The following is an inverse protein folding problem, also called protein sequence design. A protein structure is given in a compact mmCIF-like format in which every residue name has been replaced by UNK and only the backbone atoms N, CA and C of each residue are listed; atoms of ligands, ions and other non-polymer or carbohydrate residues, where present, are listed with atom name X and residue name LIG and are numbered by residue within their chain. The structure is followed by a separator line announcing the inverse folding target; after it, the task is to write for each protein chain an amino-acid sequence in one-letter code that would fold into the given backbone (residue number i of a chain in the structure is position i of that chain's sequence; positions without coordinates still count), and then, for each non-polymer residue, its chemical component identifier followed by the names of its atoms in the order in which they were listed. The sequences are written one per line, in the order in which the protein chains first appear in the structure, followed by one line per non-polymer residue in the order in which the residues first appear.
data_IF_164123225285
#
_entry.id   IF_164123225285
#
_cell.length_a   1.000
_cell.length_b   1.000
_cell.length_c   1.000
_cell.angle_alpha   90.00
_cell.angle_beta   90.00
_cell.angle_gamma   90.00
#
_symmetry.space_group_name_H-M   'P 1'
#
loop_
_entity.id
_entity.type
_entity.pdbx_description
1 polymer ?
#
# COMPACT_ATOMS: atom_id res chain seq x y z
N UNK A 1 -14.12 2.11 -40.82
CA UNK A 1 -13.63 3.10 -39.96
C UNK A 1 -13.42 2.62 -38.60
N UNK A 2 -12.30 2.01 -38.49
CA UNK A 2 -12.55 1.16 -36.92
C UNK A 2 -13.00 2.32 -35.83
N UNK A 3 -13.75 1.90 -35.09
CA UNK A 3 -14.40 2.42 -33.99
C UNK A 3 -13.50 2.93 -32.64
N UNK A 4 -12.82 4.32 -33.22
CA UNK A 4 -12.35 4.60 -31.87
C UNK A 4 -13.03 4.75 -30.75
N UNK A 5 -12.51 4.22 -29.92
CA UNK A 5 -12.68 3.65 -28.77
C UNK A 5 -12.98 5.55 -27.82
N UNK A 6 -14.01 5.67 -27.07
CA UNK A 6 -14.56 7.00 -25.78
C UNK A 6 -12.73 7.05 -25.08
N UNK A 7 -12.78 8.37 -25.57
CA UNK A 7 -11.29 9.10 -25.13
C UNK A 7 -10.80 8.65 -23.67
N UNK A 8 -11.99 8.18 -22.51
CA UNK A 8 -11.68 7.41 -21.46
C UNK A 8 -11.17 6.06 -21.96
N UNK A 9 -11.40 5.20 -22.36
CA UNK A 9 -11.11 3.82 -22.51
C UNK A 9 -9.49 4.25 -23.22
N UNK A 10 -9.63 5.02 -24.18
CA UNK A 10 -8.19 5.39 -24.91
C UNK A 10 -6.91 5.35 -24.24
N UNK A 11 -7.31 6.55 -23.35
CA UNK A 11 -6.40 6.87 -22.06
C UNK A 11 -6.34 5.49 -21.37
N UNK A 12 -6.71 4.92 -20.53
CA UNK A 12 -6.47 4.04 -19.90
C UNK A 12 -5.93 2.80 -20.52
N UNK A 13 -6.33 2.61 -22.17
CA UNK A 13 -5.46 1.63 -22.65
C UNK A 13 -4.17 1.80 -22.62
N UNK A 14 -3.57 3.35 -23.34
CA UNK A 14 -2.51 3.47 -23.52
C UNK A 14 -1.94 3.54 -21.97
N UNK A 15 -1.94 4.18 -20.61
CA UNK A 15 -1.33 3.78 -19.49
C UNK A 15 -1.51 2.26 -18.91
N UNK A 16 -2.19 1.41 -18.94
CA UNK A 16 -1.95 -0.07 -19.31
C UNK A 16 -0.78 -0.31 -20.21
N UNK A 17 -0.54 -0.07 -20.97
CA UNK A 17 0.42 -0.28 -22.08
C UNK A 17 1.49 0.25 -21.97
N UNK A 18 1.62 1.22 -21.28
CA UNK A 18 2.70 1.67 -20.66
C UNK A 18 3.23 1.11 -19.77
N UNK A 19 2.72 0.72 -18.57
CA UNK A 19 3.06 0.01 -17.02
C UNK A 19 2.62 -1.28 -17.61
N UNK A 20 3.65 -2.37 -17.82
CA UNK A 20 3.67 -3.63 -17.69
C UNK A 20 4.05 -4.00 -16.31
N UNK A 21 3.14 -3.89 -15.36
CA UNK A 21 2.40 -3.90 -14.40
C UNK A 21 1.41 -5.04 -13.36
N UNK A 22 2.51 -6.23 -13.26
CA UNK A 22 1.21 -7.55 -12.76
C UNK A 22 1.27 -6.64 -11.33
N UNK A 23 0.55 -5.84 -10.93
CA UNK A 23 0.27 -5.01 -9.83
C UNK A 23 -1.25 -5.72 -9.57
N UNK A 24 -1.89 -6.34 -8.26
CA UNK A 24 -2.68 -6.53 -7.91
C UNK A 24 -3.62 -5.66 -8.28
N UNK A 25 -2.89 -3.95 -7.45
CA UNK A 25 -3.23 -2.75 -7.44
C UNK A 25 -3.74 -1.91 -8.73
N UNK A 26 -4.65 -2.21 -9.18
CA UNK A 26 -5.16 -1.51 -10.58
C UNK A 26 -5.23 -0.14 -10.12
N UNK A 27 -4.13 0.98 -11.00
CA UNK A 27 -4.96 2.10 -11.22
C UNK A 27 -6.01 2.09 -12.18
N UNK A 28 -6.87 2.59 -11.67
CA UNK A 28 -8.02 2.90 -12.30
C UNK A 28 -8.81 4.76 -12.00
N UNK A 29 -9.67 4.74 -12.09
CA UNK A 29 -10.55 5.87 -12.21
C UNK A 29 -11.11 6.17 -10.89
N UNK A 30 -11.40 5.31 -10.30
CA UNK A 30 -12.79 4.73 -8.94
C UNK A 30 -11.77 4.81 -7.92
N UNK A 31 -12.32 5.10 -6.78
CA UNK A 31 -11.78 5.09 -5.58
C UNK A 31 -12.00 3.57 -5.46
N UNK A 32 -10.26 3.15 -4.92
CA UNK A 32 -9.96 1.39 -4.27
C UNK A 32 -10.78 1.21 -3.26
N UNK A 33 -11.10 -0.20 -3.22
CA UNK A 33 -11.93 -1.27 -2.13
C UNK A 33 -11.24 0.30 -0.80
N UNK A 34 -12.31 -0.04 0.13
CA UNK A 34 -12.38 0.42 1.41
C UNK A 34 -12.51 1.63 1.45
N UNK A 35 -12.86 2.80 0.80
CA UNK A 35 -13.00 3.74 0.71
C UNK A 35 -14.06 4.59 2.17
N UNK A 36 -15.25 3.50 2.38
CA UNK A 36 -15.96 3.32 3.40
C UNK A 36 -15.46 3.66 4.76
N UNK A 37 -14.42 2.40 4.71
CA UNK A 37 -13.65 2.81 6.28
C UNK A 37 -13.13 4.42 7.00
N UNK A 38 -13.04 4.08 7.85
CA UNK A 38 -12.81 5.35 9.08
C UNK A 38 -11.56 5.68 8.50
N UNK A 39 -11.41 6.93 8.00
CA UNK A 39 -10.18 7.47 7.51
C UNK A 39 -8.69 7.45 7.84
N UNK A 40 -8.17 7.23 9.41
CA UNK A 40 -7.10 6.73 9.77
C UNK A 40 -7.07 5.25 9.19
N UNK A 41 -7.60 4.35 9.05
CA UNK A 41 -7.23 2.84 8.57
C UNK A 41 -7.51 3.02 6.97
N UNK A 42 -8.41 3.62 6.20
CA UNK A 42 -8.07 3.87 5.13
C UNK A 42 -6.89 4.33 4.78
N UNK A 43 -6.12 5.75 5.41
CA UNK A 43 -5.34 6.21 4.96
C UNK A 43 -3.79 4.85 5.47
N UNK A 44 -4.17 4.49 6.16
CA UNK A 44 -3.00 3.06 6.73
C UNK A 44 -2.93 2.29 5.25
N UNK A 45 -4.36 1.55 4.84
CA UNK A 45 -4.41 0.92 3.58
C UNK A 45 -3.80 1.08 2.78
N UNK A 46 -4.04 2.84 2.40
CA UNK A 46 -3.76 3.14 1.18
C UNK A 46 -1.93 3.37 1.27
N UNK A 47 -1.37 3.69 2.57
CA UNK A 47 -0.02 3.64 2.65
C UNK A 47 1.12 2.82 2.36
N UNK A 48 0.02 1.45 2.86
CA UNK A 48 0.37 0.06 2.53
C UNK A 48 0.52 -0.27 0.82
N UNK A 49 -0.27 0.17 0.19
CA UNK A 49 -0.72 -0.36 -1.09
C UNK A 49 0.37 0.49 -1.92
N UNK A 50 0.81 1.38 -1.57
CA UNK A 50 1.50 2.36 -3.06
C UNK A 50 3.14 2.20 -2.21
N UNK A 51 3.37 1.53 -0.87
CA UNK A 51 4.63 1.52 -0.53
C UNK A 51 5.32 2.92 0.22
N UNK A 52 4.36 3.78 0.72
CA UNK A 52 4.61 4.85 0.65
C UNK A 52 4.51 5.23 2.20
N UNK A 53 4.45 3.94 3.27
CA UNK A 53 4.32 3.91 4.84
C UNK A 53 5.37 4.67 4.96
N UNK A 54 5.58 5.43 6.66
CA UNK A 54 6.34 5.76 7.43
C UNK A 54 7.40 4.85 8.04
N UNK A 55 8.09 4.16 7.28
CA UNK A 55 8.47 3.15 7.72
C UNK A 55 9.89 3.50 8.34
N UNK A 56 10.48 3.12 9.38
CA UNK A 56 11.55 3.55 9.76
C UNK A 56 12.97 3.53 8.83
N UNK A 57 13.12 2.79 7.45
CA UNK A 57 13.83 2.77 6.47
C UNK A 57 13.27 4.24 5.82
N UNK A 58 12.42 4.31 5.28
CA UNK A 58 11.83 5.57 4.83
C UNK A 58 12.16 6.97 5.72
N UNK A 59 11.75 6.68 7.31
CA UNK A 59 12.30 8.19 7.95
C UNK A 59 13.95 8.55 8.26
N UNK A 60 14.75 7.02 7.83
CA UNK A 60 15.96 7.79 7.96
C UNK A 60 16.39 8.02 6.81
N UNK A 61 15.82 7.50 5.42
CA UNK A 61 16.04 8.06 4.14
C UNK A 61 16.02 9.21 3.71
N UNK A 62 14.93 10.05 4.72
CA UNK A 62 14.31 11.16 4.53
C UNK A 62 14.83 12.12 5.66
N UNK A 63 15.51 11.53 6.60
CA UNK A 63 16.74 11.99 7.66
C UNK A 63 15.44 13.10 8.74
N UNK A 64 14.34 12.41 8.67
CA UNK A 64 12.66 13.14 9.46
C UNK A 64 13.38 12.47 11.31
N UNK A 65 13.80 11.52 11.40
CA UNK A 65 14.22 11.16 12.46
C UNK A 65 15.33 11.34 13.64
N UNK A 66 15.95 11.80 13.43
CA UNK A 66 17.73 12.36 14.13
C UNK A 66 18.23 10.73 14.55
N UNK A 67 17.71 9.46 13.78
CA UNK A 67 18.62 8.70 14.40
C UNK A 67 18.65 7.51 13.10
N UNK A 68 19.56 6.89 12.70
CA UNK A 68 20.31 6.05 12.20
C UNK A 68 19.24 4.62 12.22
N UNK A 69 18.53 4.75 13.51
CA UNK A 69 17.48 3.52 13.37
C UNK A 69 16.78 3.06 12.40
N UNK A 70 17.33 2.16 11.30
CA UNK A 70 15.84 1.94 10.89
C UNK A 70 15.25 0.26 11.23
N UNK A 71 15.18 -0.50 11.88
CA UNK A 71 15.01 -1.39 12.62
C UNK A 71 13.54 -1.32 13.19
N UNK A 72 12.41 -2.30 12.48
CA UNK A 72 11.38 -2.58 13.69
C UNK A 72 11.55 -3.63 15.26
N UNK A 73 10.45 -3.50 15.27
CA UNK A 73 10.66 -3.94 17.22
C UNK A 73 10.86 -5.59 17.20
N UNK A 74 10.41 -6.26 15.82
CA UNK A 74 10.98 -7.12 15.87
C UNK A 74 12.35 -7.94 15.62
N UNK A 75 13.18 -6.61 15.45
CA UNK A 75 14.76 -6.31 15.02
C UNK A 75 15.14 -6.25 13.61
N UNK A 76 14.38 -6.86 12.95
CA UNK A 76 14.71 -6.60 10.84
C UNK A 76 14.85 -5.42 11.24
N UNK A 77 15.09 -5.07 9.62
CA UNK A 77 14.74 -3.82 8.91
C UNK A 77 13.37 -3.36 9.09
N UNK A 78 12.87 -2.45 9.09
CA UNK A 78 11.42 -1.97 8.89
C UNK A 78 11.36 -1.36 7.31
N UNK A 79 10.40 -1.77 6.76
CA UNK A 79 10.56 -1.76 4.86
C UNK A 79 9.35 -1.94 5.20
N UNK A 80 8.48 -1.41 3.45
CA UNK A 80 6.96 -1.57 3.24
C UNK A 80 7.27 -2.93 3.13
N UNK A 81 7.80 -3.63 2.68
CA UNK A 81 7.28 -5.33 2.34
C UNK A 81 7.40 -5.73 3.69
N UNK A 82 8.43 -5.61 5.12
CA UNK A 82 8.35 -5.91 5.95
C UNK A 82 7.63 -5.87 6.91
N UNK A 83 6.67 -4.82 6.60
CA UNK A 83 5.46 -4.64 7.31
C UNK A 83 4.44 -5.24 6.80
N UNK A 84 4.24 -5.88 5.71
CA UNK A 84 2.89 -7.20 5.06
C UNK A 84 3.17 -8.36 5.40
N UNK A 85 4.75 -9.03 6.27
CA UNK A 85 5.30 -10.25 6.27
C UNK A 85 6.28 -10.24 7.68
N UNK A 86 6.06 -8.87 8.85
CA UNK A 86 6.57 -8.86 10.17
C UNK A 86 5.97 -9.80 10.81
N UNK A 87 6.63 -10.23 11.90
CA UNK A 87 6.55 -11.35 12.82
C UNK A 87 5.71 -11.19 13.39
N UNK A 88 5.31 -9.14 13.71
CA UNK A 88 4.99 -8.82 14.78
C UNK A 88 3.08 -8.69 14.41
N UNK A 89 2.92 -8.81 13.09
CA UNK A 89 1.28 -8.93 12.93
C UNK A 89 0.68 -9.91 13.27
N UNK A 90 -0.87 -9.77 13.32
CA UNK A 90 -1.76 -10.13 13.69
C UNK A 90 -1.73 -11.37 12.68
N UNK A 91 -1.82 -11.13 11.49
CA UNK A 91 -2.00 -11.69 10.17
C UNK A 91 -0.79 -11.66 9.18
N UNK A 92 -0.78 -12.77 8.48
CA UNK A 92 -0.10 -12.34 6.94
C UNK A 92 -0.52 -11.52 6.41
N UNK A 93 0.15 -10.93 5.53
CA UNK A 93 -0.85 -9.62 4.44
C UNK A 93 -0.19 -9.93 3.21
N UNK A 94 -0.78 -9.58 2.77
CA UNK A 94 -0.04 -9.82 0.93
C UNK A 94 -0.61 -8.33 0.36
N UNK A 95 -0.08 -8.11 -0.54
CA UNK A 95 -0.69 -7.01 -2.06
C UNK A 95 -1.96 -7.26 -2.32
N UNK A 96 -2.41 -8.29 -2.38
CA UNK A 96 -3.95 -8.53 -2.82
C UNK A 96 -4.95 -8.47 -1.88
N UNK A 97 -4.29 -9.01 -0.66
CA UNK A 97 -5.39 -8.98 0.38
C UNK A 97 -5.45 -7.09 0.48
N UNK A 98 -4.37 -6.77 0.55
CA UNK A 98 -4.49 -4.93 0.51
C UNK A 98 -5.57 -4.28 -0.65
N UNK A 99 -5.34 -5.10 -2.20
CA UNK A 99 -6.00 -4.53 -2.88
C UNK A 99 -7.77 -5.04 -2.90
N UNK A 100 -8.20 -6.07 -2.11
CA UNK A 100 -9.55 -6.48 -2.09
C UNK A 100 -9.79 -5.84 -0.54
N UNK A 101 -9.01 -5.27 0.07
CA UNK A 101 -9.08 -5.09 1.19
C UNK A 101 -10.35 -5.69 2.18
N UNK A 102 -10.02 -6.90 2.34
CA UNK A 102 -9.96 -7.94 3.51
C UNK A 102 -9.74 -8.02 4.30
N UNK A 103 -10.13 -9.03 5.21
CA UNK A 103 -10.07 -9.17 6.61
C UNK A 103 -8.37 -8.95 7.07
N UNK A 104 -7.40 -10.07 6.69
CA UNK A 104 -6.05 -10.07 6.65
C UNK A 104 -5.44 -8.36 6.57
N UNK A 105 -6.15 -7.53 5.54
CA UNK A 105 -5.88 -6.13 5.28
C UNK A 105 -5.96 -5.47 6.46
N UNK A 106 -7.24 -5.20 6.64
CA UNK A 106 -7.56 -4.67 8.01
C UNK A 106 -7.08 -4.83 9.10
N UNK A 107 -6.45 -6.29 9.83
CA UNK A 107 -6.35 -6.60 10.41
C UNK A 107 -4.36 -6.46 11.09
N UNK A 108 -3.60 -6.18 9.26
CA UNK A 108 -2.52 -5.66 9.49
C UNK A 108 -2.30 -3.83 9.68
N UNK A 109 -3.27 -3.59 8.95
CA UNK A 109 -3.88 -1.92 9.13
C UNK A 109 -3.98 -1.63 10.40
N UNK A 110 -4.69 -2.09 11.09
CA UNK A 110 -5.50 -1.87 12.19
C UNK A 110 -4.35 -1.72 13.48
N UNK A 111 -3.32 -3.21 13.40
CA UNK A 111 -2.17 -3.04 14.47
C UNK A 111 -1.38 -2.42 14.35
N UNK A 112 -0.69 -1.85 12.40
CA UNK A 112 0.24 -0.55 12.54
C UNK A 112 -0.42 0.91 12.84
N UNK A 113 -1.65 1.36 12.52
CA UNK A 113 -2.51 2.42 12.84
C UNK A 113 -2.07 3.00 14.19
N UNK A 114 -1.65 1.77 15.45
CA UNK A 114 -1.40 1.94 16.63
C UNK A 114 0.20 2.72 16.45
N UNK A 115 0.76 2.21 15.79
CA UNK A 115 2.01 2.90 15.20
C UNK A 115 2.89 3.68 14.30
N UNK A 116 1.29 4.47 13.88
CA UNK A 116 1.52 5.58 13.53
C UNK A 116 1.92 5.98 11.91
N UNK A 117 1.86 4.70 11.10
CA UNK A 117 2.73 4.36 9.78
C UNK A 117 2.11 4.73 9.06
#
# INVERSE_FOLDING_TARGET
MEPKDPPDQARLLRWRAEEELDDPIQHNQHLPPGKDLQWELWKTINRLRTGVARTRSNMVKWDFNNKEDDKCECGERQTDEHLLNCTMNPTQCTKNDLAQVNKNAIDTATHWLQYKI
#
